data_IF_256864554911
#
_entry.id   IF_256864554911
#
_cell.length_a   1.000
_cell.length_b   1.000
_cell.length_c   1.000
_cell.angle_alpha   90.00
_cell.angle_beta   90.00
_cell.angle_gamma   90.00
#
_symmetry.space_group_name_H-M   'P 1'
#
loop_
_entity.id
_entity.type
_entity.pdbx_description
1 polymer ?
#
# COMPACT_ATOMS: atom_id res chain seq x y z
N UNK A 1 22.18 -7.37 -10.65
CA UNK A 1 20.84 -7.77 -11.09
C UNK A 1 20.17 -6.44 -11.59
N UNK A 2 19.92 -6.42 -12.97
CA UNK A 2 19.48 -5.21 -13.24
C UNK A 2 17.96 -5.37 -12.86
N UNK A 3 17.83 -4.40 -12.08
CA UNK A 3 16.84 -3.61 -11.09
C UNK A 3 15.26 -3.09 -12.38
N UNK A 4 16.22 -2.38 -13.33
CA UNK A 4 15.20 -2.15 -13.74
C UNK A 4 14.41 -2.94 -14.30
N UNK A 5 14.94 -4.09 -15.68
CA UNK A 5 14.73 -4.98 -16.20
C UNK A 5 13.98 -5.58 -15.78
N UNK A 6 13.78 -5.66 -14.45
CA UNK A 6 13.21 -6.81 -13.41
C UNK A 6 11.57 -6.05 -13.55
N UNK A 7 11.61 -4.80 -13.09
CA UNK A 7 10.61 -3.93 -12.85
C UNK A 7 9.85 -3.49 -13.98
N UNK A 8 10.42 -3.49 -15.38
CA UNK A 8 9.76 -3.38 -16.51
C UNK A 8 8.95 -4.67 -16.82
N UNK A 9 9.77 -6.30 -17.04
CA UNK A 9 9.51 -7.21 -16.80
C UNK A 9 7.71 -7.51 -15.97
N UNK A 10 8.39 -7.41 -14.69
CA UNK A 10 6.90 -7.43 -13.75
C UNK A 10 5.62 -6.22 -14.39
N UNK A 11 6.06 -5.86 -14.66
CA UNK A 11 4.88 -4.44 -15.22
C UNK A 11 4.32 -5.15 -16.38
N UNK A 12 4.95 -5.58 -17.21
CA UNK A 12 4.68 -6.05 -18.68
C UNK A 12 3.90 -7.41 -18.57
N UNK A 13 4.62 -8.54 -17.93
CA UNK A 13 3.62 -9.55 -17.31
C UNK A 13 2.25 -9.41 -16.62
N UNK A 14 2.44 -8.41 -15.68
CA UNK A 14 0.83 -8.23 -14.76
C UNK A 14 -0.10 -7.47 -16.17
N UNK A 15 0.61 -6.98 -16.66
CA UNK A 15 -0.35 -6.46 -17.85
C UNK A 15 -1.00 -7.29 -19.02
N UNK A 16 -0.28 -7.78 -19.19
CA UNK A 16 -0.33 -9.41 -19.96
C UNK A 16 -1.44 -10.37 -19.10
N UNK A 17 -1.19 -10.72 -18.14
CA UNK A 17 -2.47 -11.10 -17.08
C UNK A 17 -3.15 -10.72 -16.95
N UNK A 18 -3.99 -9.20 -16.94
CA UNK A 18 -4.62 -8.69 -16.53
C UNK A 18 -5.85 -8.72 -17.68
N UNK A 19 -4.89 -9.25 -18.89
CA UNK A 19 -5.96 -8.76 -20.51
C UNK A 19 -6.30 -10.28 -20.52
N UNK A 20 -6.16 -11.20 -20.12
CA UNK A 20 -6.73 -13.06 -20.15
C UNK A 20 -7.07 -13.33 -19.02
N UNK A 21 -7.26 -12.38 -17.52
CA UNK A 21 -8.12 -13.06 -16.58
C UNK A 21 -8.58 -12.05 -15.61
N UNK A 22 -10.12 -11.91 -16.00
CA UNK A 22 -10.54 -10.54 -15.41
C UNK A 22 -10.68 -11.00 -14.05
N UNK A 23 -11.45 -12.02 -13.52
CA UNK A 23 -11.63 -11.86 -12.04
C UNK A 23 -10.39 -11.90 -11.16
N UNK A 24 -9.00 -12.41 -11.66
CA UNK A 24 -8.36 -11.95 -10.44
C UNK A 24 -7.07 -11.17 -10.89
N UNK A 25 -7.78 -10.40 -11.66
CA UNK A 25 -6.31 -9.16 -12.07
C UNK A 25 -6.08 -8.38 -11.29
N UNK A 26 -7.12 -7.74 -10.26
CA UNK A 26 -6.54 -7.24 -8.99
C UNK A 26 -5.73 -8.03 -7.84
N UNK A 27 -5.84 -8.76 -7.48
CA UNK A 27 -5.05 -9.71 -6.24
C UNK A 27 -3.66 -9.22 -7.26
N UNK A 28 -3.68 -9.60 -8.72
CA UNK A 28 -2.08 -9.58 -9.13
C UNK A 28 -1.54 -8.18 -9.47
N UNK A 29 -2.51 -7.60 -9.75
CA UNK A 29 -1.72 -5.98 -9.58
C UNK A 29 -1.48 -5.71 -8.10
N UNK A 30 -2.05 -5.69 -6.96
CA UNK A 30 -1.47 -5.93 -5.61
C UNK A 30 -0.30 -6.39 -5.25
N UNK A 31 -0.42 -7.65 -5.80
CA UNK A 31 0.95 -8.63 -5.61
C UNK A 31 2.09 -8.19 -6.08
N UNK A 32 2.20 -7.86 -7.73
CA UNK A 32 3.26 -7.30 -8.40
C UNK A 32 3.11 -6.14 -8.16
N UNK A 33 2.74 -5.07 -7.75
CA UNK A 33 3.17 -3.76 -6.89
C UNK A 33 4.23 -3.64 -6.21
N UNK A 34 3.49 -4.61 -4.81
CA UNK A 34 4.33 -5.49 -3.47
C UNK A 34 5.81 -5.60 -4.14
N UNK A 35 5.68 -6.42 -5.38
CA UNK A 35 6.96 -7.11 -5.62
C UNK A 35 7.68 -5.84 -6.02
N UNK A 36 7.09 -5.04 -6.93
CA UNK A 36 8.31 -4.08 -7.61
C UNK A 36 8.34 -2.67 -6.60
N UNK A 37 7.46 -2.90 -5.19
CA UNK A 37 8.33 -1.73 -4.51
C UNK A 37 9.46 -2.48 -3.51
N UNK A 38 9.36 -3.72 -3.42
CA UNK A 38 10.46 -4.34 -2.88
C UNK A 38 11.69 -3.99 -3.59
N UNK A 39 11.38 -3.78 -5.11
CA UNK A 39 12.97 -3.91 -6.13
C UNK A 39 13.29 -2.30 -5.96
N UNK A 40 12.62 -1.58 -5.80
CA UNK A 40 12.67 0.03 -5.58
C UNK A 40 13.29 0.18 -4.18
N UNK A 41 12.72 -0.37 -3.40
CA UNK A 41 13.34 -0.31 -1.94
C UNK A 41 15.18 -0.72 -2.20
N UNK A 42 14.99 -2.01 -2.81
CA UNK A 42 16.35 -2.51 -2.43
C UNK A 42 17.59 -1.79 -3.41
N UNK A 43 17.15 -1.04 -5.04
CA UNK A 43 17.80 -0.08 -5.59
C UNK A 43 17.96 1.31 -5.29
N UNK A 44 17.02 2.07 -4.53
CA UNK A 44 17.26 3.48 -3.52
C UNK A 44 18.30 3.00 -2.53
N UNK A 45 18.10 1.60 -2.00
CA UNK A 45 18.90 1.76 -1.10
C UNK A 45 20.47 1.63 -1.52
N UNK A 46 20.76 1.03 -2.71
CA UNK A 46 22.04 0.69 -2.93
C UNK A 46 22.57 2.01 -4.04
N UNK A 47 21.07 2.43 -4.77
CA UNK A 47 21.76 3.86 -5.86
C UNK A 47 21.44 5.27 -5.10
N UNK A 48 20.40 5.32 -4.31
CA UNK A 48 19.39 6.70 -3.82
C UNK A 48 18.60 6.77 -4.35
N UNK A 49 17.23 7.49 -4.01
CA UNK A 49 16.21 7.23 -4.24
C UNK A 49 16.11 8.31 -5.73
N UNK A 50 17.31 8.89 -5.99
CA UNK A 50 17.06 9.56 -7.77
C UNK A 50 17.26 8.69 -8.35
N UNK A 51 17.56 7.08 -8.78
CA UNK A 51 17.00 5.93 -9.76
C UNK A 51 15.96 5.86 -9.95
N UNK A 52 15.38 5.88 -8.82
CA UNK A 52 13.44 5.56 -9.51
C UNK A 52 12.85 6.65 -10.04
N UNK A 53 13.30 8.23 -9.92
CA UNK A 53 12.99 8.67 -10.78
C UNK A 53 13.80 8.40 -12.37
N UNK A 54 14.57 7.99 -12.60
CA UNK A 54 15.82 7.64 -13.88
C UNK A 54 14.35 6.22 -14.02
N UNK A 55 14.21 5.35 -13.38
CA UNK A 55 13.42 4.34 -13.64
C UNK A 55 11.69 5.32 -14.53
N UNK A 56 11.25 5.64 -13.49
CA UNK A 56 9.62 6.10 -13.89
C UNK A 56 10.29 6.97 -15.23
N UNK A 57 11.11 7.48 -15.98
CA UNK A 57 11.06 8.26 -16.77
C UNK A 57 11.48 7.49 -17.96
N UNK A 58 12.00 6.19 -17.68
CA UNK A 58 12.14 5.78 -18.95
C UNK A 58 10.76 3.95 -18.99
N UNK A 59 10.35 4.24 -18.06
CA UNK A 59 8.53 3.26 -18.27
C UNK A 59 7.87 4.50 -18.28
N UNK A 60 7.91 5.77 -18.41
CA UNK A 60 6.39 6.07 -18.83
C UNK A 60 6.96 6.03 -20.15
N UNK A 61 8.15 6.38 -21.09
CA UNK A 61 8.23 5.74 -22.61
C UNK A 61 8.41 5.11 -23.21
N UNK A 62 8.31 3.77 -22.47
CA UNK A 62 8.84 2.32 -22.74
C UNK A 62 7.52 1.59 -22.68
N UNK A 63 7.01 1.42 -21.34
CA UNK A 63 5.31 1.28 -21.17
C UNK A 63 4.38 1.82 -21.17
N UNK A 64 4.56 3.33 -20.09
CA UNK A 64 2.90 3.89 -20.23
C UNK A 64 3.05 5.00 -19.25
N UNK A 65 2.46 6.21 -19.26
CA UNK A 65 2.85 7.26 -18.87
C UNK A 65 2.36 7.45 -17.13
N UNK A 66 1.17 6.37 -16.74
CA UNK A 66 0.80 5.86 -15.26
C UNK A 66 2.19 5.26 -14.46
N UNK A 67 3.02 4.77 -15.46
CA UNK A 67 3.94 4.59 -14.22
C UNK A 67 5.16 5.69 -14.17
N UNK A 68 4.70 6.66 -13.39
CA UNK A 68 5.24 8.02 -13.44
C UNK A 68 6.10 7.98 -12.08
N UNK A 69 6.73 8.81 -11.42
CA UNK A 69 7.61 8.99 -10.33
C UNK A 69 6.56 8.79 -8.75
N UNK A 70 5.44 9.58 -9.25
CA UNK A 70 4.02 9.76 -7.93
C UNK A 70 3.86 7.38 -7.50
N UNK A 71 3.78 7.11 -8.79
CA UNK A 71 3.05 6.08 -8.95
C UNK A 71 3.89 4.74 -8.07
N UNK A 72 5.40 4.82 -9.05
CA UNK A 72 6.96 4.53 -8.01
C UNK A 72 6.67 4.54 -7.12
N UNK A 73 6.92 5.48 -6.34
CA UNK A 73 7.53 6.35 -4.89
C UNK A 73 5.96 5.47 -4.29
N UNK A 74 4.76 5.25 -4.62
CA UNK A 74 3.68 4.58 -3.94
C UNK A 74 3.92 3.22 -3.70
N UNK A 75 4.34 2.40 -4.92
CA UNK A 75 4.77 0.74 -4.93
C UNK A 75 5.93 0.88 -3.61
N UNK A 76 7.11 1.43 -3.65
CA UNK A 76 8.05 1.55 -2.67
C UNK A 76 7.32 1.85 -0.99
N UNK A 77 6.47 2.82 -0.93
CA UNK A 77 6.06 2.82 0.04
C UNK A 77 4.42 2.04 0.43
N UNK A 78 4.45 1.02 -0.33
CA UNK A 78 3.33 0.02 -0.13
C UNK A 78 4.53 -1.12 0.44
N UNK A 79 5.33 -1.16 -0.16
CA UNK A 79 6.09 -2.27 0.29
C UNK A 79 6.97 -2.08 1.76
N UNK A 80 7.07 -0.42 2.40
CA UNK A 80 7.88 -0.24 3.42
C UNK A 80 7.00 -0.76 4.33
N UNK A 81 5.61 -0.08 3.99
CA UNK A 81 4.75 -0.43 5.28
C UNK A 81 3.99 -2.13 5.66
N UNK A 82 3.74 -2.48 4.32
CA UNK A 82 3.06 -4.24 4.48
C UNK A 82 4.23 -4.78 4.52
N UNK A 83 5.39 -4.28 4.06
CA UNK A 83 6.33 -5.79 4.61
C UNK A 83 6.54 -5.92 6.14
N UNK A 84 6.20 -4.82 7.08
CA UNK A 84 6.25 -4.41 8.22
C UNK A 84 5.64 -5.97 9.13
N UNK A 85 6.13 -6.53 10.05
CA UNK A 85 5.92 -7.85 10.52
C UNK A 85 4.54 -7.40 11.43
N UNK A 86 4.30 -6.19 11.98
CA UNK A 86 2.86 -5.31 12.72
C UNK A 86 2.13 -5.38 12.13
N UNK A 87 2.21 -5.87 10.55
CA UNK A 87 0.86 -4.93 9.93
C UNK A 87 0.19 -6.53 9.45
N UNK A 88 -0.89 -6.23 9.53
CA UNK A 88 -2.00 -8.08 9.35
C UNK A 88 -1.75 -8.31 8.04
N UNK A 89 -1.17 -9.50 7.39
CA UNK A 89 -1.06 -9.94 6.16
C UNK A 89 -2.44 -10.41 5.55
N UNK A 90 -3.04 -9.88 5.73
CA UNK A 90 -5.04 -9.90 5.56
C UNK A 90 -4.53 -8.40 4.30
N UNK A 91 -3.71 -8.14 4.44
CA UNK A 91 -3.76 -6.88 3.48
C UNK A 91 -3.83 -7.50 2.35
N UNK A 92 -3.50 -8.90 1.37
CA UNK A 92 -3.71 -9.29 0.11
C UNK A 92 -5.09 -9.75 -0.19
N UNK A 93 -5.82 -9.00 0.52
CA UNK A 93 -7.28 -9.61 0.20
C UNK A 93 -7.83 -8.01 -0.07
N UNK A 94 -7.22 -6.72 0.05
CA UNK A 94 -7.72 -5.66 -0.45
C UNK A 94 -7.22 -5.36 -1.70
N UNK A 95 -8.23 -3.91 -2.39
CA UNK A 95 -7.62 -3.83 -3.39
C UNK A 95 -6.64 -2.72 -3.41
N UNK A 96 -6.31 -1.91 -4.71
CA UNK A 96 -5.13 -1.18 -4.45
C UNK A 96 -5.32 0.40 -3.88
N UNK A 97 -6.62 0.01 -4.09
CA UNK A 97 -7.30 1.81 -4.27
C UNK A 97 -7.97 1.82 -2.66
N UNK A 98 -8.02 0.42 -1.99
CA UNK A 98 -8.19 0.22 -0.55
C UNK A 98 -6.86 0.67 0.13
N UNK A 99 -5.66 -0.01 -0.13
CA UNK A 99 -4.45 0.05 0.56
C UNK A 99 -3.99 1.49 0.24
N UNK A 100 -3.97 2.22 -0.92
CA UNK A 100 -3.63 3.73 -0.94
C UNK A 100 -4.28 4.35 0.13
N UNK A 101 -5.14 4.67 0.66
CA UNK A 101 -5.89 5.05 1.77
C UNK A 101 -5.55 4.96 2.76
N UNK A 102 -4.24 3.88 3.11
CA UNK A 102 -3.87 3.41 4.67
C UNK A 102 -2.13 3.40 4.59
N UNK A 103 -1.83 4.11 3.50
CA UNK A 103 -0.14 4.18 3.83
C UNK A 103 0.59 5.42 4.43
N UNK A 104 -0.70 6.15 5.12
CA UNK A 104 0.12 7.46 5.72
C UNK A 104 -0.50 6.93 7.36
N UNK A 105 -1.10 5.95 7.99
CA UNK A 105 -1.66 5.79 8.85
C UNK A 105 -0.50 5.27 9.87
N UNK A 106 -0.92 4.93 10.79
CA UNK A 106 -0.10 4.18 12.36
C UNK A 106 -0.42 2.67 12.03
N UNK A 107 0.67 1.97 12.91
CA UNK A 107 0.57 0.83 12.04
C UNK A 107 -1.00 -0.16 12.40
N UNK A 108 -1.20 0.20 14.11
CA UNK A 108 -2.68 0.04 14.83
C UNK A 108 -3.82 0.41 13.88
N UNK A 109 -3.54 1.66 13.58
CA UNK A 109 -4.56 2.14 12.60
C UNK A 109 -5.13 1.43 11.39
N UNK A 110 -4.06 1.02 11.03
CA UNK A 110 -3.95 0.07 9.71
C UNK A 110 -4.40 -1.25 9.65
N UNK A 111 -4.06 -1.70 10.67
CA UNK A 111 -4.48 -3.36 11.14
C UNK A 111 -6.32 -2.80 11.59
N UNK A 112 -6.49 -1.79 12.13
CA UNK A 112 -8.18 -1.75 12.39
C UNK A 112 -9.09 -1.77 11.07
N UNK A 113 -8.39 -0.95 9.99
CA UNK A 113 -8.86 -0.44 9.09
C UNK A 113 -8.70 -1.50 8.17
N UNK A 114 -7.95 -2.32 8.39
CA UNK A 114 -7.69 -4.11 7.60
C UNK A 114 -8.95 -4.68 7.81
N UNK A 115 -8.97 -4.78 8.87
CA UNK A 115 -10.29 -5.96 9.73
C UNK A 115 -11.27 -5.36 9.01
N UNK A 116 -12.04 -4.14 9.67
CA UNK A 116 -13.23 -3.52 9.12
C UNK A 116 -13.83 -3.45 7.59
N UNK A 117 -12.28 -3.03 7.03
CA UNK A 117 -12.95 -3.58 5.30
C UNK A 117 -13.11 -5.08 5.14
N UNK A 118 -12.79 -6.00 5.85
CA UNK A 118 -12.84 -7.27 5.32
C UNK A 118 -14.24 -7.55 6.01
N UNK A 119 -14.40 -7.41 6.98
CA UNK A 119 -15.61 -7.80 7.86
C UNK A 119 -16.83 -7.42 7.19
N UNK A 120 -16.80 -5.80 6.55
CA UNK A 120 -18.05 -5.34 6.52
C UNK A 120 -17.90 -5.19 5.23
N UNK A 121 -16.66 -5.74 4.23
CA UNK A 121 -17.44 -5.34 2.47
C UNK A 121 -17.14 -3.75 2.54
N UNK A 122 -16.30 -3.33 3.10
CA UNK A 122 -16.15 -1.76 2.88
C UNK A 122 -15.46 -1.52 1.58
N UNK A 123 -16.33 -0.36 0.18
CA UNK A 123 -16.13 -0.18 0.11
C UNK A 123 -15.40 0.99 -0.27
N UNK A 124 -14.24 1.86 -1.33
CA UNK A 124 -12.99 2.54 -0.85
C UNK A 124 -13.65 3.93 -0.71
N UNK A 125 -14.76 4.06 -1.37
CA UNK A 125 -15.69 5.75 -0.53
C UNK A 125 -16.01 5.42 0.32
N UNK A 126 -16.47 4.81 1.57
CA UNK A 126 -17.06 4.40 2.64
C UNK A 126 -16.09 4.45 3.43
N UNK A 127 -14.79 3.60 3.39
CA UNK A 127 -13.86 3.51 3.81
C UNK A 127 -12.78 5.02 3.53
N UNK A 128 -12.72 5.77 3.12
CA UNK A 128 -12.56 7.41 3.11
C UNK A 128 -13.23 7.78 3.58
N UNK A 129 -14.29 7.65 4.22
CA UNK A 129 -15.12 8.44 4.92
C UNK A 129 -14.79 8.43 6.32
N UNK A 130 -14.78 7.21 6.70
CA UNK A 130 -14.87 6.71 8.18
C UNK A 130 -12.90 6.51 8.65
N UNK A 131 -12.08 7.01 7.38
CA UNK A 131 -10.77 7.69 7.44
C UNK A 131 -10.64 9.10 8.16
N UNK A 132 -11.73 9.88 7.51
CA UNK A 132 -11.59 11.25 7.22
C UNK A 132 -12.29 11.82 8.73
N UNK A 133 -13.35 10.33 9.30
CA UNK A 133 -13.84 10.63 10.41
C UNK A 133 -13.04 10.61 11.77
N UNK A 134 -11.86 9.81 11.76
CA UNK A 134 -10.93 9.58 12.57
C UNK A 134 -11.12 8.60 13.74
N UNK A 135 -12.13 7.89 13.02
CA UNK A 135 -12.83 6.75 13.91
C UNK A 135 -11.80 5.71 14.85
N UNK A 136 -10.74 5.17 14.29
CA UNK A 136 -9.88 4.44 14.94
C UNK A 136 -9.66 5.38 16.03
N UNK A 137 -9.12 6.70 15.77
CA UNK A 137 -8.39 7.31 17.08
C UNK A 137 -9.95 7.95 17.84
N UNK A 138 -10.99 7.86 18.16
CA UNK A 138 -12.42 8.29 18.42
C UNK A 138 -12.54 7.19 19.36
N UNK A 139 -12.34 5.88 18.59
CA UNK A 139 -12.55 5.01 19.44
C UNK A 139 -11.18 4.49 20.51
N UNK A 140 -10.40 4.51 20.48
CA UNK A 140 -8.90 4.11 20.98
C UNK A 140 -8.51 4.95 22.02
N UNK A 141 -8.36 6.14 21.04
CA UNK A 141 -7.66 7.16 22.21
C UNK A 141 -8.48 7.24 23.48
N UNK A 142 -9.87 8.33 23.03
CA UNK A 142 -11.02 7.96 24.12
C UNK A 142 -10.67 6.93 24.83
N UNK A 143 -10.84 5.86 24.96
CA UNK A 143 -10.73 4.50 25.78
C UNK A 143 -9.91 4.69 26.60
N UNK A 144 -8.41 5.03 26.01
CA UNK A 144 -7.02 5.54 26.87
C UNK A 144 -7.32 6.45 27.68
N UNK A 145 -7.62 7.81 27.21
CA UNK A 145 -8.09 8.63 28.11
C UNK A 145 -8.74 8.09 29.51
N UNK A 146 -9.88 7.64 29.40
CA UNK A 146 -11.08 7.19 30.41
C UNK A 146 -9.99 6.75 31.61
N UNK A 147 -9.54 5.22 30.53
CA UNK A 147 -8.69 4.36 31.77
C UNK A 147 -7.59 5.21 32.49
N UNK A 148 -6.70 6.05 32.00
CA UNK A 148 -5.58 7.11 32.42
C UNK A 148 -6.51 8.11 33.58
N UNK A 149 -7.45 8.55 33.13
CA UNK A 149 -8.66 9.38 34.23
C UNK A 149 -8.55 8.42 35.69
N UNK A 150 -8.97 7.37 35.35
CA UNK A 150 -9.36 6.06 36.37
C UNK A 150 -8.49 6.22 37.38
N UNK A 151 -6.85 5.82 36.78
CA UNK A 151 -6.09 5.85 37.28
C UNK A 151 -5.77 6.89 38.39
N UNK A 152 -6.09 8.07 38.16
CA UNK A 152 -5.59 9.26 38.96
C UNK A 152 -6.28 9.52 39.55
N UNK A 153 -8.08 9.08 39.91
CA UNK A 153 -8.70 9.42 40.34
C UNK A 153 -8.87 9.04 41.72
N UNK A 154 -7.93 8.00 42.36
CA UNK A 154 -7.88 7.16 43.36
C UNK A 154 -7.68 8.32 44.66
#
# INVERSE_FOLDING_TARGET
MNYYDEIKNRIIDNETYCKVKDYSKERNKVITYFEIGKLLNEAGGKYGDKIIEEYANKLMVEVGKKYNRRTLFRMKQFYNVFSNEKVSTLWTQLTWSHLRLLFNLEKDSINYYIQIIIDKHLSVRKLRTIIKSNEYERLFKKINRRSRKRVYTI
#
